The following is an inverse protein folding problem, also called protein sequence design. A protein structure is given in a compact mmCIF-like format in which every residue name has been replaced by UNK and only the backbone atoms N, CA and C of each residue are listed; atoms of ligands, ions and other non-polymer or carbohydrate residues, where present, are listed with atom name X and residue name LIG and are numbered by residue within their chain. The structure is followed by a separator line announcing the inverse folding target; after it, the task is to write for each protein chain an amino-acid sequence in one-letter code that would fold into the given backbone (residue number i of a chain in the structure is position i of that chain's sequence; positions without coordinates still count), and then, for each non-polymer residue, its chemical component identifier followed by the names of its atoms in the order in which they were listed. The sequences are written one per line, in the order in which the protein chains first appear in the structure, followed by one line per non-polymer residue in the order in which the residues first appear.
data_IF_706070640283
#
_entry.id   IF_706070640283
#
_cell.length_a   1.000
_cell.length_b   1.000
_cell.length_c   1.000
_cell.angle_alpha   90.00
_cell.angle_beta   90.00
_cell.angle_gamma   90.00
#
_symmetry.space_group_name_H-M   'P 1'
#
loop_
_entity.id
_entity.type
_entity.pdbx_description
1 polymer ?
#
# COMPACT_ATOMS: atom_id res chain seq x y z
N UNK A 1 -28.57 -35.71 14.30
CA UNK A 1 -29.53 -36.20 12.91
C UNK A 1 -28.71 -36.60 11.90
N UNK A 2 -28.87 -37.95 11.76
CA UNK A 2 -27.83 -39.04 11.00
C UNK A 2 -28.40 -38.70 9.61
N UNK A 3 -27.55 -38.97 8.84
CA UNK A 3 -28.07 -39.69 7.41
C UNK A 3 -26.62 -40.38 6.96
N UNK A 4 -26.73 -41.19 6.45
CA UNK A 4 -25.67 -42.30 6.53
C UNK A 4 -25.06 -42.48 4.70
N UNK A 5 -23.69 -42.75 4.57
CA UNK A 5 -23.10 -43.35 3.44
C UNK A 5 -23.38 -44.73 3.01
N UNK A 6 -24.11 -44.95 1.85
CA UNK A 6 -24.04 -46.60 1.21
C UNK A 6 -23.10 -45.99 0.12
N UNK A 7 -21.70 -47.09 0.52
CA UNK A 7 -21.47 -47.58 -1.14
C UNK A 7 -21.19 -49.25 -0.50
N UNK A 8 -21.69 -49.45 -2.19
CA UNK A 8 -21.97 -50.77 -2.47
C UNK A 8 -21.02 -51.17 -3.48
N UNK A 9 -20.84 -52.49 -3.34
CA UNK A 9 -19.57 -52.72 -4.15
C UNK A 9 -19.46 -53.37 -5.34
N UNK A 10 -18.46 -53.09 -6.46
CA UNK A 10 -18.51 -54.08 -7.64
C UNK A 10 -17.62 -54.43 -7.96
N UNK A 11 -17.67 -55.81 -8.24
CA UNK A 11 -17.14 -57.38 -8.51
C UNK A 11 -15.82 -56.67 -9.29
N UNK A 12 -14.34 -57.43 -9.08
CA UNK A 12 -13.40 -56.64 -10.03
C UNK A 12 -13.15 -57.89 -10.72
N UNK A 13 -13.91 -58.50 -11.26
CA UNK A 13 -13.88 -59.96 -12.74
C UNK A 13 -14.49 -59.43 -13.57
N UNK A 14 -15.83 -58.01 -13.34
CA UNK A 14 -16.22 -57.38 -14.71
C UNK A 14 -14.99 -56.24 -15.70
N UNK A 15 -14.15 -55.79 -14.58
CA UNK A 15 -13.75 -54.77 -15.80
C UNK A 15 -12.23 -55.24 -16.35
N UNK A 16 -12.07 -56.73 -16.44
CA UNK A 16 -11.10 -56.76 -17.36
C UNK A 16 -11.48 -57.42 -18.71
N UNK A 17 -12.42 -56.99 -18.94
CA UNK A 17 -13.05 -57.86 -20.31
C UNK A 17 -13.47 -56.94 -21.46
N UNK A 18 -13.53 -55.38 -20.87
CA UNK A 18 -13.92 -54.15 -21.35
C UNK A 18 -12.85 -53.38 -22.44
N UNK A 19 -11.51 -53.95 -21.20
CA UNK A 19 -10.23 -52.90 -21.66
C UNK A 19 -9.07 -53.93 -23.01
N UNK A 20 -10.34 -55.27 -23.17
CA UNK A 20 -9.69 -56.02 -24.21
C UNK A 20 -9.87 -56.02 -25.45
N UNK A 21 -10.39 -55.54 -26.16
CA UNK A 21 -11.77 -55.71 -27.17
C UNK A 21 -11.27 -54.46 -28.56
N UNK A 22 -10.62 -53.79 -27.92
CA UNK A 22 -10.26 -52.19 -28.68
C UNK A 22 -9.20 -52.36 -29.37
N UNK A 23 -8.52 -53.23 -29.18
CA UNK A 23 -6.94 -53.22 -30.19
C UNK A 23 -6.96 -54.00 -31.66
N UNK A 24 -7.19 -53.02 -32.80
CA UNK A 24 -6.73 -53.32 -34.01
C UNK A 24 -7.52 -52.68 -35.13
N UNK A 25 -7.12 -51.24 -35.63
CA UNK A 25 -7.24 -51.29 -36.97
C UNK A 25 -6.56 -49.42 -37.71
N UNK A 26 -5.33 -50.00 -38.29
CA UNK A 26 -5.14 -48.60 -39.36
C UNK A 26 -4.61 -47.92 -39.00
N UNK A 27 -3.09 -48.05 -39.31
CA UNK A 27 -2.11 -46.67 -39.88
C UNK A 27 -2.54 -45.95 -40.37
N UNK A 28 -2.62 -44.43 -40.38
CA UNK A 28 -2.54 -43.30 -40.55
C UNK A 28 -1.82 -41.92 -39.51
N UNK A 29 -0.81 -41.49 -40.15
CA UNK A 29 -0.44 -40.57 -39.81
C UNK A 29 -0.23 -39.37 -40.10
N UNK A 30 -1.04 -38.51 -38.72
CA UNK A 30 -1.42 -37.03 -38.92
C UNK A 30 0.02 -36.73 -38.57
N UNK A 31 0.42 -35.45 -39.54
CA UNK A 31 1.50 -34.55 -39.37
C UNK A 31 1.23 -33.16 -38.10
N UNK A 32 2.20 -33.75 -36.97
CA UNK A 32 2.64 -33.42 -35.75
C UNK A 32 2.59 -31.56 -36.37
N UNK A 33 1.53 -31.12 -36.11
CA UNK A 33 1.37 -29.59 -36.03
C UNK A 33 1.95 -28.99 -34.68
N UNK A 34 3.21 -28.57 -34.45
CA UNK A 34 3.56 -28.00 -33.31
C UNK A 34 2.85 -26.61 -33.20
N UNK A 35 1.42 -26.88 -32.39
CA UNK A 35 1.05 -25.91 -31.47
C UNK A 35 2.23 -25.72 -30.74
N UNK A 36 3.26 -24.93 -31.11
CA UNK A 36 3.31 -23.82 -30.20
C UNK A 36 2.38 -22.96 -29.32
N UNK A 37 1.92 -23.14 -28.43
CA UNK A 37 0.90 -22.53 -27.33
C UNK A 37 2.03 -21.64 -26.71
N UNK A 38 2.15 -20.30 -27.58
CA UNK A 38 2.73 -19.23 -26.80
C UNK A 38 1.67 -18.67 -25.47
N UNK A 39 2.40 -19.07 -24.74
CA UNK A 39 1.88 -18.37 -22.98
C UNK A 39 2.27 -16.95 -23.47
N UNK A 40 1.43 -16.55 -23.97
CA UNK A 40 1.31 -15.09 -23.90
C UNK A 40 1.43 -14.67 -22.38
N UNK A 41 2.75 -13.84 -21.99
CA UNK A 41 2.83 -13.35 -20.58
C UNK A 41 2.35 -12.43 -20.29
N UNK A 42 1.21 -12.22 -19.14
CA UNK A 42 0.13 -11.33 -18.35
C UNK A 42 -0.45 -10.70 -19.38
N UNK A 43 -1.79 -10.67 -19.48
CA UNK A 43 -2.46 -9.61 -20.14
C UNK A 43 -2.41 -8.46 -19.10
N UNK A 44 -2.15 -7.38 -19.80
CA UNK A 44 -2.22 -6.12 -18.92
C UNK A 44 -3.81 -6.10 -18.78
N UNK A 45 -4.15 -6.00 -17.84
CA UNK A 45 -5.78 -5.37 -17.64
C UNK A 45 -6.28 -4.02 -18.74
N UNK A 46 -7.08 -3.70 -19.17
CA UNK A 46 -7.34 -2.56 -19.90
C UNK A 46 -7.03 -1.36 -18.98
N UNK A 47 -6.24 -0.60 -19.42
CA UNK A 47 -5.91 0.84 -18.45
C UNK A 47 -6.81 1.58 -19.18
N UNK A 48 -8.14 1.99 -19.00
CA UNK A 48 -8.77 2.97 -19.52
C UNK A 48 -8.77 4.68 -18.83
N UNK A 49 -7.87 4.57 -18.13
CA UNK A 49 -7.18 5.69 -17.66
C UNK A 49 -5.76 5.73 -17.42
N UNK A 50 -4.94 6.98 -17.56
CA UNK A 50 -3.37 7.18 -17.22
C UNK A 50 -3.11 8.15 -16.56
N UNK A 51 -2.12 8.53 -15.32
CA UNK A 51 -1.99 8.91 -14.44
C UNK A 51 -0.68 9.89 -14.37
N UNK A 52 -0.99 11.27 -14.41
CA UNK A 52 0.04 11.98 -14.34
C UNK A 52 0.67 11.99 -13.22
N UNK A 53 1.80 11.91 -12.28
CA UNK A 53 1.48 12.33 -10.64
C UNK A 53 3.11 13.48 -10.93
N UNK A 54 2.83 14.62 -10.25
CA UNK A 54 3.88 16.13 -10.35
C UNK A 54 4.11 15.69 -8.42
N UNK A 55 5.07 15.63 -7.55
CA UNK A 55 5.50 16.10 -6.49
C UNK A 55 5.95 17.28 -6.25
N UNK A 56 6.13 17.78 -5.01
CA UNK A 56 7.33 18.94 -4.84
C UNK A 56 6.95 18.81 -2.83
N UNK A 57 9.05 19.03 -2.68
CA UNK A 57 8.77 19.06 -0.88
C UNK A 57 9.59 20.60 -0.97
N UNK A 58 9.78 20.79 0.32
CA UNK A 58 10.89 21.52 1.12
C UNK A 58 10.44 21.56 2.52
N UNK A 59 11.91 21.32 3.18
CA UNK A 59 12.03 21.06 4.50
C UNK A 59 11.90 23.26 4.94
N UNK A 60 11.75 23.23 6.27
CA UNK A 60 11.22 24.18 6.74
C UNK A 60 13.18 24.39 7.08
N UNK A 61 13.94 25.48 6.24
CA UNK A 61 14.86 26.55 6.53
C UNK A 61 14.79 26.42 7.91
N UNK A 62 16.26 26.27 7.86
CA UNK A 62 16.62 26.64 9.89
C UNK A 62 16.41 27.81 9.70
N UNK A 63 15.67 28.68 10.62
CA UNK A 63 15.79 29.76 11.41
C UNK A 63 16.94 30.13 12.09
N UNK A 64 16.81 29.44 12.99
CA UNK A 64 16.97 29.75 14.39
C UNK A 64 18.17 29.04 14.71
N UNK A 65 19.28 28.52 14.11
CA UNK A 65 20.67 28.03 14.85
C UNK A 65 20.38 26.85 15.23
N UNK A 66 19.02 26.30 15.73
CA UNK A 66 18.77 25.43 16.66
C UNK A 66 19.55 24.05 16.36
N UNK A 67 20.64 23.32 16.01
CA UNK A 67 20.84 22.38 15.56
C UNK A 67 19.45 21.01 15.85
N UNK A 68 18.72 21.09 15.31
CA UNK A 68 17.69 20.08 15.34
C UNK A 68 18.72 18.93 14.78
N UNK A 69 18.42 17.76 16.50
CA UNK A 69 19.19 16.53 16.76
C UNK A 69 18.00 15.92 15.33
N UNK A 70 18.46 15.67 14.45
CA UNK A 70 18.71 14.68 13.23
C UNK A 70 19.52 13.75 13.10
N UNK A 71 18.80 12.09 13.68
CA UNK A 71 19.74 11.40 13.03
C UNK A 71 19.01 10.44 11.88
N UNK A 72 19.65 11.08 10.88
CA UNK A 72 18.21 10.33 9.88
C UNK A 72 18.62 8.86 9.38
N UNK A 73 17.73 7.64 9.29
CA UNK A 73 17.58 6.51 8.64
C UNK A 73 19.29 6.74 7.57
N UNK A 74 20.20 5.14 8.25
CA UNK A 74 21.29 5.48 7.52
C UNK A 74 20.72 5.16 5.88
N UNK A 75 21.64 5.36 5.31
CA UNK A 75 21.61 5.13 3.74
C UNK A 75 21.93 3.53 3.19
N UNK A 76 22.43 2.76 4.39
CA UNK A 76 22.45 1.23 3.98
C UNK A 76 21.75 0.36 4.55
N UNK A 77 20.53 1.39 5.10
CA UNK A 77 19.00 0.43 5.74
C UNK A 77 17.93 1.07 4.51
N UNK A 78 17.37 -0.11 4.28
CA UNK A 78 16.47 0.11 3.82
C UNK A 78 14.93 1.21 3.37
N UNK A 79 14.87 1.78 4.61
CA UNK A 79 14.27 2.91 4.38
C UNK A 79 15.26 4.12 4.35
N UNK A 80 16.12 4.26 4.54
CA UNK A 80 17.13 5.24 4.10
C UNK A 80 17.62 5.18 2.89
N UNK A 81 17.62 4.06 1.58
CA UNK A 81 18.14 4.17 0.72
C UNK A 81 17.05 4.38 -0.03
N UNK A 82 16.07 4.14 0.33
CA UNK A 82 14.30 4.27 -0.38
C UNK A 82 13.96 5.71 -0.07
N UNK A 83 14.58 6.31 0.99
CA UNK A 83 13.94 8.11 1.25
C UNK A 83 15.46 8.59 0.30
N UNK A 84 16.12 8.59 0.07
CA UNK A 84 16.98 8.95 -0.95
C UNK A 84 16.84 8.88 -2.42
N UNK A 85 16.53 7.95 -2.68
CA UNK A 85 15.98 7.50 -4.10
C UNK A 85 14.82 8.51 -4.66
N UNK A 86 13.69 8.16 -3.25
CA UNK A 86 12.24 9.08 -3.41
C UNK A 86 13.06 11.10 -3.67
N UNK A 87 13.49 11.00 -2.26
CA UNK A 87 14.26 12.85 -2.80
C UNK A 87 15.15 12.84 -3.62
N UNK A 88 15.69 12.17 -4.92
CA UNK A 88 16.10 12.14 -5.94
C UNK A 88 15.54 12.66 -6.70
N UNK A 89 14.18 12.53 -6.75
CA UNK A 89 13.04 12.66 -7.64
C UNK A 89 13.23 14.63 -8.89
N UNK A 90 13.36 15.18 -9.64
CA UNK A 90 13.64 16.28 -10.12
C UNK A 90 12.24 17.36 -9.44
N UNK A 91 12.81 18.29 -9.09
CA UNK A 91 12.25 19.55 -8.07
C UNK A 91 12.46 20.76 -8.60
N UNK A 92 11.18 21.72 -8.86
CA UNK A 92 12.10 22.99 -9.13
C UNK A 92 12.60 23.92 -7.70
N UNK A 93 12.33 23.26 -6.23
CA UNK A 93 12.21 23.98 -5.36
C UNK A 93 13.94 24.06 -4.96
N UNK A 94 14.98 24.25 -4.77
CA UNK A 94 16.02 24.11 -3.69
C UNK A 94 15.65 23.79 -2.48
N UNK A 95 15.73 22.39 -2.07
CA UNK A 95 15.79 21.99 -0.55
C UNK A 95 16.78 20.47 -0.56
N UNK A 96 17.29 20.12 -0.03
CA UNK A 96 18.19 19.09 0.93
C UNK A 96 16.86 17.41 1.13
N UNK A 97 15.73 18.35 1.94
CA UNK A 97 15.09 17.60 2.44
C UNK A 97 13.60 18.18 2.53
N UNK A 98 12.48 16.52 3.04
CA UNK A 98 11.75 17.17 3.08
C UNK A 98 11.05 17.41 4.61
N UNK A 99 12.28 18.20 5.21
CA UNK A 99 11.57 18.22 6.83
C UNK A 99 11.36 17.06 7.69
N UNK A 100 10.30 17.29 8.31
CA UNK A 100 9.58 16.58 9.13
C UNK A 100 8.17 15.83 8.44
N UNK A 101 8.03 16.13 7.07
CA UNK A 101 6.83 15.64 6.17
C UNK A 101 7.61 14.43 5.33
N UNK A 102 6.50 13.44 4.70
CA UNK A 102 7.55 12.67 3.68
C UNK A 102 6.34 12.09 2.96
N UNK A 103 6.53 11.57 2.12
CA UNK A 103 5.48 11.47 0.21
C UNK A 103 6.11 9.84 -0.26
N UNK A 104 4.92 9.37 -0.69
CA UNK A 104 5.27 8.01 -1.48
C UNK A 104 4.68 8.23 -2.86
N UNK A 105 4.73 8.14 -3.56
CA UNK A 105 4.33 7.64 -5.08
C UNK A 105 5.03 6.15 -5.50
N UNK A 106 3.48 5.13 -5.67
CA UNK A 106 4.24 3.79 -5.90
C UNK A 106 2.73 3.37 -6.83
N UNK A 107 3.80 2.61 -7.93
CA UNK A 107 2.86 2.16 -9.25
C UNK A 107 2.28 1.01 -8.56
N UNK A 108 0.82 0.63 -8.50
CA UNK A 108 0.02 -0.64 -7.81
C UNK A 108 0.58 -2.48 -8.48
N UNK A 109 0.17 -3.11 -8.20
CA UNK A 109 0.90 -4.46 -9.06
C UNK A 109 0.05 -4.50 -10.29
N UNK A 110 0.86 -4.92 -11.41
CA UNK A 110 0.61 -5.23 -13.07
C UNK A 110 0.02 -3.68 -13.11
N UNK A 111 0.52 -2.78 -13.03
CA UNK A 111 -0.02 -1.29 -13.14
C UNK A 111 -1.90 -1.03 -13.10
N UNK A 112 -2.61 -1.89 -12.20
CA UNK A 112 -3.74 -1.92 -11.64
C UNK A 112 -4.25 -0.45 -11.79
N UNK A 113 -3.18 0.68 -10.58
CA UNK A 113 -3.52 1.64 -10.65
C UNK A 113 -2.12 2.10 -9.47
N UNK A 114 -2.34 3.96 -9.27
CA UNK A 114 -1.35 4.41 -8.56
C UNK A 114 -2.05 4.61 -6.75
N UNK A 115 -0.73 4.37 -5.92
CA UNK A 115 -1.19 4.82 -4.68
C UNK A 115 0.18 5.87 -4.18
N UNK A 116 -0.30 7.04 -3.37
CA UNK A 116 0.65 7.83 -3.20
C UNK A 116 -0.06 8.18 -1.88
N UNK A 117 0.81 9.01 -0.94
CA UNK A 117 0.24 9.50 0.34
C UNK A 117 1.38 10.48 1.04
N UNK A 118 0.86 11.36 1.74
CA UNK A 118 0.99 12.22 2.81
C UNK A 118 1.41 11.67 3.66
N UNK A 119 2.62 12.31 4.47
CA UNK A 119 2.72 11.81 6.21
C UNK A 119 3.36 13.29 6.99
N UNK A 120 2.50 13.90 7.88
CA UNK A 120 3.25 15.51 8.70
C UNK A 120 3.82 15.09 9.71
N UNK A 121 5.20 14.63 9.89
CA UNK A 121 5.88 14.22 11.09
C UNK A 121 5.30 15.35 12.36
N UNK A 122 5.05 15.18 13.62
CA UNK A 122 4.91 16.22 14.33
C UNK A 122 6.09 16.44 15.23
N UNK A 123 6.15 17.82 15.11
CA UNK A 123 7.50 19.06 15.61
C UNK A 123 7.78 18.96 17.06
N UNK A 124 6.40 18.59 18.09
CA UNK A 124 6.67 18.39 19.21
C UNK A 124 7.14 17.47 19.77
N UNK A 125 7.50 16.74 18.86
CA UNK A 125 8.64 15.13 19.63
C UNK A 125 9.97 15.99 19.85
N UNK A 126 10.62 16.63 19.01
CA UNK A 126 12.09 17.50 19.14
C UNK A 126 12.20 18.03 20.43
N UNK A 127 11.50 18.45 21.69
CA UNK A 127 11.33 18.77 22.90
C UNK A 127 11.95 17.38 23.67
N UNK A 128 11.43 16.09 23.07
CA UNK A 128 11.45 15.18 23.46
C UNK A 128 12.97 14.26 23.42
N UNK A 129 13.73 15.31 22.34
CA UNK A 129 15.02 14.43 21.82
C UNK A 129 14.85 13.24 20.85
N UNK A 130 12.83 13.61 19.90
CA UNK A 130 12.93 12.28 19.09
C UNK A 130 12.80 13.60 18.13
N UNK A 131 13.38 12.58 16.83
CA UNK A 131 13.46 13.10 15.28
C UNK A 131 11.99 12.86 14.75
N UNK A 132 10.96 14.11 14.46
CA UNK A 132 9.71 13.57 13.96
C UNK A 132 9.60 13.11 12.67
N UNK A 133 10.63 13.50 11.58
CA UNK A 133 10.90 12.86 10.63
C UNK A 133 10.93 11.50 10.53
N UNK A 134 11.18 10.50 11.55
CA UNK A 134 11.51 9.02 11.48
C UNK A 134 10.45 8.22 11.14
N UNK A 135 9.52 9.03 11.88
CA UNK A 135 8.14 8.46 11.79
C UNK A 135 7.47 8.29 10.66
N UNK A 136 7.55 9.62 9.80
CA UNK A 136 6.87 10.03 8.60
C UNK A 136 7.30 9.47 7.43
N UNK A 137 8.57 9.18 7.76
CA UNK A 137 9.36 8.34 6.48
C UNK A 137 8.89 6.84 6.77
N UNK A 138 9.41 6.49 7.64
CA UNK A 138 8.91 5.12 8.13
C UNK A 138 7.36 4.58 7.57
N UNK A 139 6.48 5.52 8.21
CA UNK A 139 5.02 5.48 7.45
C UNK A 139 4.84 5.27 6.39
N UNK A 140 5.64 6.19 5.16
CA UNK A 140 5.32 6.35 4.25
C UNK A 140 6.59 5.11 3.25
N UNK A 141 7.48 5.05 3.90
CA UNK A 141 8.23 3.57 3.71
C UNK A 141 7.53 2.34 3.53
N UNK A 142 6.68 2.49 4.50
CA UNK A 142 5.52 0.85 4.82
C UNK A 142 4.65 1.50 3.62
N UNK A 143 3.72 2.28 3.67
CA UNK A 143 3.23 2.36 2.44
C UNK A 143 3.49 2.18 1.68
N UNK A 144 4.35 2.85 0.61
CA UNK A 144 4.64 2.32 -0.47
C UNK A 144 5.11 0.55 -0.76
N UNK A 145 5.96 0.44 0.28
CA UNK A 145 5.96 -0.89 0.05
C UNK A 145 4.81 -2.15 -0.15
N UNK A 146 3.89 -1.84 0.85
CA UNK A 146 2.55 -3.26 0.91
C UNK A 146 1.96 -2.41 -0.32
N UNK A 147 1.88 -1.33 -0.51
CA UNK A 147 1.15 -0.92 -1.76
C UNK A 147 1.10 -1.41 -3.14
N UNK A 148 2.71 -1.62 -3.38
CA UNK A 148 3.21 -2.11 -4.15
C UNK A 148 3.34 -3.75 -4.68
N UNK A 149 2.85 -4.16 -3.57
CA UNK A 149 2.50 -5.73 -3.85
C UNK A 149 1.18 -5.83 -4.17
N UNK A 150 -0.10 -4.70 -3.84
CA UNK A 150 -1.60 -4.52 -3.38
C UNK A 150 -2.31 -4.26 -5.01
N UNK A 151 -3.47 -4.76 -5.25
CA UNK A 151 -4.02 -4.56 -6.39
C UNK A 151 -4.89 -3.02 -5.92
N UNK A 152 -5.27 -2.23 -6.90
CA UNK A 152 -5.93 -0.79 -6.87
C UNK A 152 -7.56 -1.25 -6.71
N UNK A 153 -7.76 -1.45 -5.70
CA UNK A 153 -9.90 -2.11 -5.47
C UNK A 153 -9.44 -3.57 -5.96
N UNK A 154 -11.07 -4.27 -6.19
CA UNK A 154 -11.38 -5.38 -6.12
C UNK A 154 -10.77 -5.56 -7.44
N UNK A 155 -9.92 -7.09 -8.16
CA UNK A 155 -10.10 -7.59 -9.10
C UNK A 155 -11.46 -8.25 -9.56
N UNK A 156 -12.30 -6.92 -9.84
CA UNK A 156 -13.88 -7.60 -10.33
C UNK A 156 -13.27 -7.88 -12.05
N UNK A 157 -12.99 -9.20 -12.07
CA UNK A 157 -13.81 -10.56 -13.07
C UNK A 157 -13.26 -9.90 -14.38
N UNK A 158 -13.32 -10.82 -15.54
CA UNK A 158 -13.15 -10.29 -16.71
C UNK A 158 -14.84 -10.51 -16.76
N UNK A 159 -15.39 -9.52 -17.99
CA UNK A 159 -16.40 -9.70 -17.68
C UNK A 159 -17.59 -10.14 -19.26
N UNK A 160 -16.75 -10.99 -19.97
CA UNK A 160 -16.63 -11.99 -20.74
C UNK A 160 -16.82 -13.48 -20.40
N UNK A 161 -16.33 -13.98 -19.25
CA UNK A 161 -16.17 -15.26 -18.90
C UNK A 161 -17.97 -15.37 -17.84
N UNK A 162 -18.04 -16.42 -17.91
CA UNK A 162 -19.09 -17.14 -17.48
C UNK A 162 -19.01 -17.39 -15.75
N UNK A 163 -19.97 -17.47 -14.73
CA UNK A 163 -19.66 -17.22 -13.52
C UNK A 163 -18.55 -18.91 -12.87
N UNK A 164 -18.64 -19.73 -13.40
CA UNK A 164 -17.74 -21.13 -13.81
C UNK A 164 -16.28 -21.12 -14.06
N UNK A 165 -15.91 -19.96 -15.22
CA UNK A 165 -14.36 -20.14 -15.06
C UNK A 165 -13.89 -18.74 -14.37
N UNK A 166 -14.50 -18.24 -13.39
CA UNK A 166 -13.82 -17.00 -12.39
C UNK A 166 -12.65 -17.40 -11.67
N UNK A 167 -11.53 -17.94 -12.43
CA UNK A 167 -10.07 -17.63 -11.63
C UNK A 167 -9.33 -16.33 -11.08
N UNK A 168 -10.00 -17.48 -9.46
CA UNK A 168 -9.04 -16.14 -8.76
C UNK A 168 -7.66 -15.44 -9.05
N UNK A 169 -7.35 -14.35 -9.59
CA UNK A 169 -6.55 -13.47 -9.89
C UNK A 169 -5.43 -13.43 -8.34
N UNK A 170 -4.29 -14.07 -8.15
CA UNK A 170 -3.34 -14.15 -7.13
C UNK A 170 -3.39 -12.42 -6.72
N UNK A 171 -3.39 -12.22 -5.64
CA UNK A 171 -3.14 -11.07 -4.86
C UNK A 171 -3.99 -10.59 -4.38
N UNK A 172 -3.87 -9.45 -3.18
CA UNK A 172 -4.33 -8.96 -2.27
C UNK A 172 -5.19 -7.57 -2.59
N UNK A 173 -6.23 -7.27 -2.69
CA UNK A 173 -6.57 -5.58 -2.75
C UNK A 173 -6.31 -5.17 -1.47
N UNK A 174 -5.77 -3.96 -1.55
CA UNK A 174 -5.36 -3.34 -0.28
C UNK A 174 -5.87 -1.72 -0.43
N UNK A 175 -7.07 -1.58 0.30
CA UNK A 175 -8.21 -0.23 0.74
C UNK A 175 -6.50 0.60 1.23
N UNK A 176 -6.51 1.70 0.98
CA UNK A 176 -5.90 2.71 2.01
C UNK A 176 -6.08 2.90 3.04
N UNK A 177 -6.77 2.23 4.01
CA UNK A 177 -7.42 2.51 5.55
C UNK A 177 -6.42 1.10 5.75
N UNK A 178 -6.51 -0.21 5.30
CA UNK A 178 -5.61 -1.23 5.64
C UNK A 178 -4.15 -0.90 5.04
N UNK A 179 -3.97 -0.07 4.52
CA UNK A 179 -2.24 0.20 3.83
C UNK A 179 -1.92 1.40 5.42
N UNK A 180 -2.69 1.94 5.36
CA UNK A 180 -2.39 2.95 6.58
C UNK A 180 -2.49 1.68 8.20
N UNK A 181 -3.19 0.99 7.99
CA UNK A 181 -2.58 0.29 9.66
C UNK A 181 -1.85 -0.43 9.44
N UNK A 182 -1.42 -1.38 8.07
CA UNK A 182 -0.31 -1.99 8.17
C UNK A 182 1.02 -1.57 8.19
N UNK A 183 1.28 0.07 7.38
CA UNK A 183 1.95 0.61 7.64
C UNK A 183 2.46 1.17 9.08
N UNK A 184 1.47 1.44 9.76
CA UNK A 184 1.83 2.26 11.31
C UNK A 184 2.41 0.54 11.88
N UNK A 185 1.65 -0.31 12.29
CA UNK A 185 2.29 -1.60 12.55
C UNK A 185 3.82 -2.12 12.09
N UNK A 186 3.69 -1.84 10.50
CA UNK A 186 5.98 -1.48 10.26
C UNK A 186 6.46 -0.37 11.01
N UNK A 187 6.07 0.73 11.70
CA UNK A 187 6.71 1.55 12.15
C UNK A 187 6.67 1.61 13.75
N UNK A 188 5.52 0.62 14.15
CA UNK A 188 5.93 -0.08 15.54
C UNK A 188 6.67 -0.78 15.78
N UNK A 189 7.30 -1.74 14.25
CA UNK A 189 8.34 -2.81 14.40
C UNK A 189 9.58 -2.16 14.22
N UNK A 190 9.29 -1.04 13.95
CA UNK A 190 10.94 -0.57 13.31
C UNK A 190 11.71 0.38 14.35
N UNK A 191 12.68 -0.48 14.87
CA UNK A 191 14.02 -0.37 15.81
C UNK A 191 14.78 1.27 16.00
N UNK A 192 14.44 1.92 14.46
CA UNK A 192 15.11 3.27 14.60
C UNK A 192 14.04 4.14 15.12
N UNK A 193 13.19 3.77 15.03
CA UNK A 193 11.41 5.08 15.39
C UNK A 193 11.47 4.86 16.72
N UNK A 194 12.17 5.13 17.72
CA UNK A 194 11.80 4.86 19.33
C UNK A 194 10.29 5.66 19.72
N UNK A 195 9.82 6.79 18.82
CA UNK A 195 9.18 7.11 19.36
C UNK A 195 8.71 8.39 18.53
N UNK A 196 7.46 8.81 18.42
CA UNK A 196 6.61 9.95 17.52
C UNK A 196 5.32 9.54 17.04
N UNK A 197 4.71 10.94 16.12
CA UNK A 197 3.51 10.80 15.76
C UNK A 197 3.59 11.24 14.39
N UNK A 198 2.60 11.34 13.72
CA UNK A 198 2.48 11.53 12.34
C UNK A 198 0.89 12.07 12.04
N UNK A 199 0.25 12.89 11.39
CA UNK A 199 -0.91 12.85 10.22
C UNK A 199 -0.86 11.95 9.32
N UNK A 200 -1.73 11.42 7.99
CA UNK A 200 -1.22 10.56 7.19
C UNK A 200 -2.47 10.95 6.38
N UNK A 201 -2.10 11.39 5.07
CA UNK A 201 -3.03 10.74 3.88
C UNK A 201 -2.53 9.68 3.19
N UNK A 202 -3.47 8.77 2.49
CA UNK A 202 -2.82 7.85 1.64
C UNK A 202 -4.26 7.51 0.85
N UNK A 203 -3.93 7.86 -0.65
CA UNK A 203 -4.92 7.97 -1.79
C UNK A 203 -4.60 6.38 -2.75
N UNK A 204 -5.04 5.87 -3.50
CA UNK A 204 -5.05 4.92 -4.31
C UNK A 204 -5.99 5.19 -5.60
N UNK A 205 -5.24 5.27 -6.94
CA UNK A 205 -6.20 5.61 -7.98
C UNK A 205 -6.10 4.09 -8.73
N UNK A 206 -7.48 3.65 -9.40
CA UNK A 206 -7.97 2.58 -9.86
C UNK A 206 -7.51 3.09 -11.57
N UNK A 207 -6.71 2.34 -12.32
CA UNK A 207 -6.28 2.40 -14.09
C UNK A 207 -7.33 1.95 -14.88
N UNK A 208 -8.26 0.83 -14.24
CA UNK A 208 -9.54 0.61 -14.89
C UNK A 208 -11.00 1.32 -14.96
N UNK A 209 -11.15 1.70 -13.93
CA UNK A 209 -12.23 2.60 -13.86
C UNK A 209 -12.27 3.87 -13.17
N UNK A 210 -11.32 4.22 -12.57
CA UNK A 210 -10.72 5.57 -12.21
C UNK A 210 -11.52 5.82 -10.61
N UNK A 211 -11.36 4.75 -10.01
CA UNK A 211 -12.15 5.22 -8.36
C UNK A 211 -10.85 5.80 -8.24
N UNK A 212 -11.07 6.56 -7.00
CA UNK A 212 -10.52 7.21 -5.65
C UNK A 212 -10.91 6.75 -4.84
N UNK A 213 -10.12 6.20 -4.18
CA UNK A 213 -10.13 5.89 -2.72
C UNK A 213 -9.46 6.61 -1.32
N UNK A 214 -9.33 6.80 -0.55
CA UNK A 214 -8.70 7.23 0.45
C UNK A 214 -8.73 6.89 2.14
N UNK A 215 -7.81 7.30 2.66
CA UNK A 215 -7.32 7.27 3.63
C UNK A 215 -6.67 8.38 4.50
N UNK A 216 -7.57 9.04 5.61
CA UNK A 216 -7.04 10.29 5.92
C UNK A 216 -7.27 10.05 8.02
N UNK A 217 -5.61 10.61 8.26
CA UNK A 217 -5.84 10.63 9.65
C UNK A 217 -5.53 12.04 9.95
N UNK A 218 -5.81 13.12 10.47
CA UNK A 218 -5.45 14.29 11.36
C UNK A 218 -5.85 15.36 9.66
N UNK A 219 -4.84 16.48 9.83
CA UNK A 219 -5.14 17.96 8.81
C UNK A 219 -4.53 17.53 7.62
N UNK A 220 -3.51 16.66 7.40
CA UNK A 220 -3.46 16.16 6.19
C UNK A 220 -5.01 16.12 5.20
N UNK A 221 -4.76 15.94 3.97
CA UNK A 221 -6.05 15.86 3.13
C UNK A 221 -5.36 15.99 1.42
N UNK A 222 -6.71 16.46 0.82
CA UNK A 222 -6.78 16.01 -0.65
C UNK A 222 -7.84 16.86 -1.04
N UNK A 223 -7.79 17.62 -2.53
CA UNK A 223 -8.55 18.34 -2.76
C UNK A 223 -8.78 17.61 -4.56
N UNK A 224 -10.22 17.55 -4.74
CA UNK A 224 -11.02 17.18 -6.46
C UNK A 224 -10.61 18.43 -6.88
N UNK A 225 -10.33 18.84 -8.47
CA UNK A 225 -10.47 20.06 -9.06
C UNK A 225 -10.53 19.28 -10.33
N UNK A 226 -12.13 19.97 -10.68
CA UNK A 226 -12.55 19.87 -12.11
C UNK A 226 -12.74 20.90 -12.78
N UNK A 227 -13.06 20.89 -13.88
CA UNK A 227 -13.61 22.32 -14.59
C UNK A 227 -13.24 23.61 -13.79
N UNK A 228 -12.23 23.77 -13.60
CA UNK A 228 -12.03 24.93 -13.10
C UNK A 228 -12.40 25.20 -11.42
N UNK A 229 -12.95 24.11 -11.24
CA UNK A 229 -14.07 24.00 -9.77
C UNK A 229 -13.16 22.95 -8.48
N UNK A 230 -13.54 23.18 -7.31
CA UNK A 230 -13.61 22.30 -6.38
C UNK A 230 -14.40 21.51 -6.71
N UNK A 231 -14.59 20.02 -7.08
CA UNK A 231 -15.30 19.13 -6.72
C UNK A 231 -15.39 19.10 -5.47
N UNK A 232 -14.27 18.26 -4.46
CA UNK A 232 -13.65 17.82 -3.30
C UNK A 232 -13.21 18.37 -2.45
N UNK A 233 -13.31 18.51 -1.35
CA UNK A 233 -12.32 19.06 0.00
C UNK A 233 -12.05 18.19 0.73
N UNK A 234 -11.22 17.27 1.44
CA UNK A 234 -11.12 16.21 2.63
C UNK A 234 -11.16 17.17 3.79
N UNK A 235 -12.34 17.10 4.65
CA UNK A 235 -12.72 17.58 6.14
C UNK A 235 -11.20 16.79 6.93
N UNK A 236 -10.71 18.38 7.29
CA UNK A 236 -9.87 17.61 8.56
C UNK A 236 -9.72 17.15 9.53
N UNK A 237 -9.16 16.45 10.56
CA UNK A 237 -9.50 15.84 11.90
C UNK A 237 -8.86 16.29 12.71
N UNK A 238 -9.66 17.26 14.22
CA UNK A 238 -8.57 18.01 15.27
C UNK A 238 -9.45 17.62 16.31
N UNK A 239 -8.44 17.18 17.46
CA UNK A 239 -9.16 17.07 18.52
C UNK A 239 -9.62 18.82 19.22
N UNK A 240 -9.07 19.89 18.82
CA UNK A 240 -8.82 21.05 19.06
C UNK A 240 -8.20 21.87 18.11
N UNK A 241 -8.10 23.08 18.19
CA UNK A 241 -7.69 24.18 17.34
C UNK A 241 -5.88 23.81 17.98
N UNK A 242 -5.47 23.82 16.78
CA UNK A 242 -4.38 22.78 16.25
C UNK A 242 -3.60 21.76 16.98
N UNK A 243 -4.09 20.79 16.77
CA UNK A 243 -3.93 19.30 17.53
C UNK A 243 -5.00 18.53 16.22
N UNK A 244 -4.09 17.70 15.49
CA UNK A 244 -4.92 17.40 14.80
C UNK A 244 -4.33 15.71 15.16
N UNK A 245 -6.14 14.71 14.88
CA UNK A 245 -5.98 13.26 15.01
C UNK A 245 -4.08 12.83 14.32
N UNK A 246 -3.04 11.97 15.28
CA UNK A 246 -2.35 11.58 14.49
C UNK A 246 -2.56 9.82 15.61
N UNK A 247 -1.34 9.38 13.92
CA UNK A 247 -0.93 7.73 14.74
C UNK A 247 0.25 7.94 15.53
N UNK A 248 0.61 7.41 16.53
CA UNK A 248 1.22 7.66 17.95
C UNK A 248 2.01 6.42 18.25
N UNK A 249 3.41 6.23 17.93
CA UNK A 249 4.20 5.01 18.68
C UNK A 249 5.40 5.98 19.92
N UNK A 250 4.25 5.27 20.80
CA UNK A 250 4.91 5.63 21.97
C UNK A 250 6.30 5.09 23.27
N UNK A 251 7.36 5.65 23.19
CA UNK A 251 8.87 5.17 23.57
C UNK A 251 8.47 4.27 24.62
N UNK A 252 9.11 3.03 24.47
CA UNK A 252 8.86 1.82 25.14
C UNK A 252 9.49 1.89 26.80
N UNK A 253 10.16 3.15 27.09
CA UNK A 253 10.48 3.19 28.74
C UNK A 253 10.33 4.10 29.14
N UNK A 254 8.48 3.97 29.68
CA UNK A 254 7.73 4.89 30.35
C UNK A 254 8.23 5.57 31.68
N UNK A 255 10.10 5.38 31.82
CA UNK A 255 10.44 6.24 33.32
C UNK A 255 11.14 7.23 32.73
N UNK A 256 11.64 7.70 31.78
CA UNK A 256 11.57 9.13 31.05
C UNK A 256 9.89 9.79 31.12
N UNK A 257 10.04 10.88 32.04
CA UNK A 257 9.02 12.29 32.22
C UNK A 257 9.46 12.35 30.48
N UNK A 258 9.24 12.40 29.68
CA UNK A 258 8.31 12.89 28.39
C UNK A 258 7.55 14.18 28.86
N UNK A 259 7.76 15.10 28.40
CA UNK A 259 6.57 16.43 28.29
C UNK A 259 5.67 15.91 28.13
N UNK A 260 4.92 15.76 28.46
CA UNK A 260 2.83 15.50 27.87
C UNK A 260 3.19 16.86 26.78
N UNK A 261 3.81 16.87 25.78
CA UNK A 261 3.48 17.86 24.87
C UNK A 261 2.12 17.82 24.11
N UNK A 262 1.02 18.12 24.61
CA UNK A 262 -0.30 18.41 24.38
C UNK A 262 -0.81 17.08 24.55
N UNK A 263 -1.90 16.71 25.30
CA UNK A 263 -2.40 15.88 25.35
C UNK A 263 -2.51 14.43 24.78
N UNK A 264 -1.92 13.64 24.75
CA UNK A 264 -1.36 12.50 23.77
C UNK A 264 -2.74 11.54 24.78
N UNK A 265 -3.05 11.40 24.98
CA UNK A 265 -4.58 10.28 25.30
C UNK A 265 -4.40 9.13 24.10
N UNK A 266 -4.18 7.84 24.64
CA UNK A 266 -3.88 6.50 24.01
C UNK A 266 -5.54 6.65 23.28
N UNK A 267 -5.41 7.13 22.20
CA UNK A 267 -6.93 6.87 21.58
C UNK A 267 -6.41 5.37 20.61
N UNK A 268 -6.63 4.59 21.29
CA UNK A 268 -7.04 3.05 20.14
C UNK A 268 -8.04 3.34 19.16
N UNK A 269 -8.27 3.13 18.25
CA UNK A 269 -9.73 2.94 17.17
C UNK A 269 -10.48 2.18 17.90
N UNK A 270 -11.65 2.57 18.66
CA UNK A 270 -12.63 1.82 18.09
C UNK A 270 -13.59 2.16 17.31
#
# INVERSE_FOLDING_TARGET
MRISHQFSTLNPALQREIIRRSASKNVVSPRRAKITRNFSTSALLPKQYSFHIGTSWAGKVDRDGYNRFKIPFSAHTTIGSWRDQMLSRPKAVKSVDAGEDFFFVQEMRNGSGVAFGVADGVGGWVESGVDPSLFSQALMYHAHRYSRSAWAGEPEVDPTLDYEEREQIEGWEMTPYECLGLSYDGVLREKAVQAGSSTACIITLNAANGLLRSANLGDSGFSIIRSSSVFHRQRTQTHFFNCPKQLTKLPANSGRKFSRAGGIHRWILR
#
